data_IF_734468929898
#
_entry.id   IF_734468929898
#
_cell.length_a   1.000
_cell.length_b   1.000
_cell.length_c   1.000
_cell.angle_alpha   90.00
_cell.angle_beta   90.00
_cell.angle_gamma   90.00
#
_symmetry.space_group_name_H-M   'P 1'
#
loop_
_entity.id
_entity.type
_entity.pdbx_description
1 polymer ?
#
# COMPACT_ATOMS: atom_id res chain seq x y z
N UNK A 1 28.39 20.16 -31.64
CA UNK A 1 27.62 21.22 -30.49
C UNK A 1 26.84 20.23 -29.73
N UNK A 2 27.47 19.60 -28.53
CA UNK A 2 26.75 18.38 -28.21
C UNK A 2 27.24 18.37 -26.62
N UNK A 3 26.34 18.38 -25.58
CA UNK A 3 26.52 17.93 -24.37
C UNK A 3 24.99 18.80 -23.67
N UNK A 4 24.15 17.40 -24.02
CA UNK A 4 22.99 17.81 -22.94
C UNK A 4 23.37 17.74 -21.75
N UNK A 5 23.03 18.15 -20.87
CA UNK A 5 23.31 18.01 -18.87
C UNK A 5 22.22 17.41 -18.59
N UNK A 6 21.89 16.00 -19.15
CA UNK A 6 21.23 15.24 -18.17
C UNK A 6 21.62 15.59 -16.74
N UNK A 7 20.88 16.34 -15.83
CA UNK A 7 21.15 16.06 -14.81
C UNK A 7 20.88 14.68 -14.01
N UNK A 8 21.55 14.77 -13.18
CA UNK A 8 21.56 13.17 -12.46
C UNK A 8 21.03 13.80 -11.00
N UNK A 9 19.36 13.72 -11.37
CA UNK A 9 18.75 13.95 -10.49
C UNK A 9 18.71 12.87 -9.45
N UNK A 10 19.31 13.01 -8.15
CA UNK A 10 19.37 12.37 -6.82
C UNK A 10 18.46 11.14 -7.12
N UNK A 11 17.81 9.96 -7.17
CA UNK A 11 16.97 8.95 -7.22
C UNK A 11 16.53 8.63 -5.98
N UNK A 12 17.58 8.93 -5.09
CA UNK A 12 16.95 9.06 -3.60
C UNK A 12 16.72 9.93 -3.06
N UNK A 13 16.53 11.18 -3.10
CA UNK A 13 15.98 12.08 -2.91
C UNK A 13 14.45 11.95 -3.93
N UNK A 14 13.97 11.44 -4.96
CA UNK A 14 13.01 11.49 -5.22
C UNK A 14 11.88 10.56 -4.83
N UNK A 15 12.37 9.36 -4.55
CA UNK A 15 12.13 8.22 -3.36
C UNK A 15 11.20 9.12 -2.25
N UNK A 16 12.05 9.88 -1.77
CA UNK A 16 11.48 10.68 -0.58
C UNK A 16 10.38 11.45 -0.81
N UNK A 17 10.41 12.41 -2.04
CA UNK A 17 9.55 13.16 -1.93
C UNK A 17 8.40 12.22 -2.99
N UNK A 18 8.45 11.19 -3.05
CA UNK A 18 7.01 10.37 -4.12
C UNK A 18 5.77 10.33 -2.77
N UNK A 19 4.72 11.03 -4.08
CA UNK A 19 3.74 10.78 -3.14
C UNK A 19 2.80 9.17 -3.08
N UNK A 20 2.49 8.86 -1.69
CA UNK A 20 1.69 7.56 -1.46
C UNK A 20 0.63 7.64 -1.17
N UNK A 21 -0.24 6.63 -1.99
CA UNK A 21 -1.86 6.85 -2.01
C UNK A 21 -1.93 5.03 -1.32
N UNK A 22 -2.54 4.92 -0.13
CA UNK A 22 -3.07 3.84 0.42
C UNK A 22 -4.69 3.51 -0.12
N UNK A 23 -4.58 2.20 -0.98
CA UNK A 23 -5.71 1.63 -0.73
C UNK A 23 -6.13 0.84 0.22
N UNK A 24 -7.42 0.63 0.32
CA UNK A 24 -7.82 0.16 1.85
C UNK A 24 -9.03 -0.44 1.60
N UNK A 25 -8.91 -1.46 1.52
CA UNK A 25 -10.29 -2.36 1.92
C UNK A 25 -10.94 -2.63 3.88
N UNK A 26 -11.84 -2.00 4.27
CA UNK A 26 -12.22 -1.86 4.75
C UNK A 26 -12.75 -2.96 5.88
N UNK A 27 -13.31 -4.05 5.00
CA UNK A 27 -14.06 -5.24 5.12
C UNK A 27 -12.97 -6.25 5.61
N UNK A 28 -11.95 -5.96 5.15
CA UNK A 28 -11.02 -7.26 5.17
C UNK A 28 -9.70 -6.87 6.28
N UNK A 29 -9.89 -5.33 6.79
CA UNK A 29 -8.25 -4.74 7.43
C UNK A 29 -9.67 -3.29 8.48
N UNK A 30 -10.30 -4.27 9.10
CA UNK A 30 -11.05 -3.18 9.68
C UNK A 30 -10.33 -2.73 10.79
N UNK A 31 -10.88 -0.88 11.16
CA UNK A 31 -10.00 -0.11 12.50
C UNK A 31 -10.31 -1.14 13.66
N UNK A 32 -8.98 -1.62 14.01
CA UNK A 32 -8.64 -2.36 15.76
C UNK A 32 -9.60 -1.50 16.86
N UNK A 33 -10.74 -2.02 17.63
CA UNK A 33 -11.42 -1.88 18.68
C UNK A 33 -10.87 -0.98 19.70
N UNK A 34 -9.47 -0.90 19.92
CA UNK A 34 -8.83 -0.42 21.04
C UNK A 34 -7.94 0.96 19.97
N UNK A 35 -8.17 1.21 18.64
CA UNK A 35 -7.96 2.31 17.96
C UNK A 35 -8.77 2.95 17.30
N UNK A 36 -8.42 4.77 17.23
CA UNK A 36 -9.67 5.21 16.24
C UNK A 36 -9.12 5.32 15.27
N UNK A 37 -9.72 5.64 14.07
CA UNK A 37 -10.02 6.08 12.65
C UNK A 37 -8.92 6.90 12.67
N UNK A 38 -9.30 7.91 13.39
CA UNK A 38 -8.85 9.72 13.19
C UNK A 38 -7.51 9.64 13.33
N UNK A 39 -6.81 8.28 13.91
CA UNK A 39 -5.13 8.38 13.95
C UNK A 39 -5.05 7.46 13.09
N UNK A 40 -5.40 6.99 12.11
CA UNK A 40 -4.75 6.16 10.82
C UNK A 40 -4.07 6.87 10.19
N UNK A 41 -4.61 8.02 9.31
CA UNK A 41 -3.15 9.03 8.47
C UNK A 41 -2.36 9.52 9.20
N UNK A 42 -2.06 9.90 10.44
CA UNK A 42 -1.10 10.02 11.33
C UNK A 42 0.11 9.20 11.35
N UNK A 43 -0.47 7.74 11.75
CA UNK A 43 0.41 6.36 11.81
C UNK A 43 0.81 5.68 10.56
N UNK A 44 -0.43 5.47 9.61
CA UNK A 44 0.32 5.71 7.74
C UNK A 44 1.03 6.61 7.51
N UNK A 45 1.16 7.71 7.97
CA UNK A 45 2.72 9.20 7.36
C UNK A 45 3.44 9.02 8.04
N UNK A 46 3.32 8.39 9.30
CA UNK A 46 4.61 8.12 10.09
C UNK A 46 5.52 6.77 9.89
N UNK A 47 4.72 5.42 9.78
CA UNK A 47 5.27 4.69 9.15
C UNK A 47 6.22 4.83 8.00
N UNK A 48 5.23 5.58 6.71
CA UNK A 48 6.14 5.87 5.91
C UNK A 48 7.15 6.87 5.64
N UNK A 49 7.33 7.68 6.81
CA UNK A 49 8.67 8.42 7.13
C UNK A 49 9.31 7.60 7.98
N UNK A 50 9.30 6.53 8.47
CA UNK A 50 10.32 5.91 9.25
C UNK A 50 11.18 5.14 8.13
N UNK A 51 10.53 4.70 6.78
CA UNK A 51 11.29 4.20 5.66
C UNK A 51 11.43 5.58 4.66
N UNK A 52 11.91 6.73 4.97
CA UNK A 52 12.14 7.91 4.28
C UNK A 52 11.56 8.74 3.15
N UNK A 53 9.65 8.13 3.52
CA UNK A 53 9.03 8.32 2.29
C UNK A 53 8.40 9.23 2.86
N UNK A 54 8.26 10.59 2.52
CA UNK A 54 7.92 12.04 2.91
C UNK A 54 6.61 13.04 2.17
N UNK A 55 6.40 12.42 0.81
CA UNK A 55 5.56 12.96 -0.08
C UNK A 55 4.38 12.89 0.91
N UNK A 56 3.05 13.26 0.08
CA UNK A 56 1.43 13.40 0.66
C UNK A 56 1.00 11.66 0.86
N UNK A 57 -0.17 11.86 1.66
CA UNK A 57 -0.37 10.83 1.79
C UNK A 57 -2.08 11.22 1.68
N UNK A 58 -2.73 10.02 0.89
CA UNK A 58 -4.04 9.67 0.14
C UNK A 58 -4.63 8.80 1.03
N UNK A 59 -5.50 8.56 1.45
CA UNK A 59 -5.81 7.19 1.41
C UNK A 59 -7.41 7.42 1.05
N UNK A 60 -8.01 6.00 0.69
CA UNK A 60 -8.99 5.57 0.10
C UNK A 60 -9.66 4.19 0.58
N UNK A 61 -10.64 4.34 1.13
CA UNK A 61 -11.21 3.44 1.95
C UNK A 61 -12.77 2.60 1.31
N UNK A 62 -12.20 1.40 0.61
CA UNK A 62 -13.23 0.98 0.32
C UNK A 62 -14.06 -0.21 1.48
N UNK A 63 -15.08 0.11 1.18
CA UNK A 63 -16.61 -1.17 1.70
C UNK A 63 -17.44 -0.79 1.86
N UNK A 64 -18.44 -1.59 2.49
CA UNK A 64 -20.11 -1.56 2.43
C UNK A 64 -20.33 -0.15 2.70
N UNK A 65 -21.49 -0.10 2.49
CA UNK A 65 -22.55 1.58 2.86
C UNK A 65 -22.33 1.99 4.14
N UNK A 66 -21.40 3.21 4.29
CA UNK A 66 -21.72 3.60 5.74
C UNK A 66 -22.78 4.73 6.15
N UNK A 67 -22.83 4.68 7.40
CA UNK A 67 -24.28 5.63 8.22
C UNK A 67 -24.13 6.96 7.27
N UNK A 68 -24.34 8.18 7.31
CA UNK A 68 -24.21 9.26 7.49
C UNK A 68 -22.94 9.68 8.40
N UNK A 69 -23.33 9.54 9.89
CA UNK A 69 -22.30 9.65 10.54
C UNK A 69 -20.95 8.87 10.77
N UNK A 70 -20.73 7.87 10.30
CA UNK A 70 -19.28 7.27 9.96
C UNK A 70 -18.68 8.00 8.47
N UNK A 71 -19.95 7.97 7.61
CA UNK A 71 -18.95 9.14 6.80
C UNK A 71 -18.33 10.37 6.92
N UNK A 72 -19.08 10.76 7.97
CA UNK A 72 -18.47 12.28 8.36
C UNK A 72 -17.01 11.71 9.20
N UNK A 73 -17.06 10.74 10.05
CA UNK A 73 -15.66 10.55 10.79
C UNK A 73 -14.99 10.08 10.09
N UNK A 74 -14.95 9.26 8.60
CA UNK A 74 -14.01 8.86 7.55
C UNK A 74 -13.46 10.64 6.91
N UNK A 75 -14.33 11.65 6.69
CA UNK A 75 -14.15 12.59 6.67
C UNK A 75 -12.74 13.48 7.11
N UNK A 76 -13.55 13.14 8.28
CA UNK A 76 -12.75 14.23 9.71
C UNK A 76 -11.65 14.12 9.40
N UNK A 77 -11.05 12.39 9.54
CA UNK A 77 -10.04 11.25 9.12
C UNK A 77 -9.15 11.33 8.27
N UNK A 78 -9.24 12.43 7.32
CA UNK A 78 -8.98 12.56 5.99
C UNK A 78 -8.93 11.14 4.75
N UNK A 79 -9.74 10.70 5.08
CA UNK A 79 -10.14 9.62 4.17
C UNK A 79 -11.01 9.60 3.58
N UNK A 80 -10.64 9.30 2.03
CA UNK A 80 -12.17 9.25 1.01
C UNK A 80 -12.56 7.84 1.16
N UNK A 81 -13.84 7.96 1.55
CA UNK A 81 -14.75 6.38 1.56
C UNK A 81 -15.13 6.25 -0.24
N UNK A 82 -15.17 5.38 -0.37
CA UNK A 82 -15.58 4.60 -1.55
C UNK A 82 -16.73 3.55 -1.30
N UNK A 83 -17.92 3.91 -1.04
CA UNK A 83 -18.91 2.90 -1.13
C UNK A 83 -18.98 1.74 -2.13
N UNK A 84 -19.52 0.60 -1.77
CA UNK A 84 -19.17 -0.87 -2.71
C UNK A 84 -20.17 -1.43 -2.29
N UNK A 85 -20.99 -2.04 -2.96
CA UNK A 85 -22.25 -3.17 -2.88
C UNK A 85 -21.96 -4.56 -2.99
N UNK A 86 -20.77 -4.79 -3.33
CA UNK A 86 -20.74 -5.47 -4.29
C UNK A 86 -19.84 -6.92 -3.16
N UNK A 87 -19.90 -7.85 -3.06
CA UNK A 87 -19.38 -8.86 -2.45
C UNK A 87 -17.42 -8.70 -2.26
N UNK A 88 -16.87 -9.34 -1.83
CA UNK A 88 -15.24 -9.65 -1.94
C UNK A 88 -14.73 -9.25 -3.07
N UNK A 89 -15.13 -10.23 -3.82
CA UNK A 89 -14.38 -10.32 -5.54
C UNK A 89 -14.50 -8.70 -6.12
N UNK A 90 -16.10 -8.72 -5.81
CA UNK A 90 -16.45 -6.88 -7.27
C UNK A 90 -15.22 -6.02 -6.19
N UNK A 91 -15.75 -6.03 -4.71
CA UNK A 91 -14.84 -4.42 -3.99
C UNK A 91 -12.77 -4.55 -4.34
N UNK A 92 -12.62 -6.02 -4.64
CA UNK A 92 -10.89 -6.34 -4.80
C UNK A 92 -10.93 -5.59 -6.30
N UNK A 93 -11.84 -6.28 -7.30
CA UNK A 93 -11.57 -5.57 -8.69
C UNK A 93 -11.54 -4.58 -8.92
N UNK A 94 -12.38 -3.58 -7.99
CA UNK A 94 -12.97 -1.94 -7.80
C UNK A 94 -11.74 -1.28 -7.23
N UNK A 95 -10.98 -2.14 -6.37
CA UNK A 95 -9.45 -1.91 -5.74
C UNK A 95 -8.76 -1.96 -6.60
N UNK A 96 -8.15 -3.01 -7.36
CA UNK A 96 -7.48 -3.17 -8.21
C UNK A 96 -7.62 -2.03 -9.57
N UNK A 97 -9.10 -1.53 -10.32
CA UNK A 97 -8.99 -0.86 -11.29
C UNK A 97 -8.89 0.10 -10.78
N UNK A 98 -9.19 0.79 -9.38
CA UNK A 98 -8.36 2.48 -9.24
C UNK A 98 -7.09 2.34 -9.05
N UNK A 99 -6.47 0.83 -8.50
CA UNK A 99 -4.83 1.49 -8.40
C UNK A 99 -4.22 1.33 -10.02
N UNK A 100 -4.77 0.82 -11.03
CA UNK A 100 -4.54 0.92 -12.56
C UNK A 100 -4.61 2.07 -12.80
N UNK A 101 -6.16 2.57 -12.53
CA UNK A 101 -6.11 4.23 -13.48
C UNK A 101 -5.23 4.90 -12.74
N UNK A 102 -5.23 5.16 -11.00
CA UNK A 102 -3.71 6.06 -10.55
C UNK A 102 -3.18 5.99 -10.97
N UNK A 103 -2.23 4.75 -11.10
CA UNK A 103 -1.32 4.57 -11.94
C UNK A 103 -1.07 5.46 -13.50
N UNK A 104 -2.12 4.93 -14.08
CA UNK A 104 -2.38 5.75 -14.91
C UNK A 104 -2.52 6.94 -15.36
N UNK A 105 -3.25 7.67 -14.37
CA UNK A 105 -3.15 9.26 -14.35
C UNK A 105 -1.83 9.81 -13.25
N UNK A 106 -0.86 8.87 -13.05
CA UNK A 106 0.64 9.11 -12.12
C UNK A 106 1.35 8.65 -12.66
N UNK A 107 1.60 8.93 -14.40
CA UNK A 107 2.47 8.24 -14.70
C UNK A 107 3.87 8.15 -14.39
N UNK A 108 4.50 9.32 -13.75
CA UNK A 108 5.67 9.40 -13.21
C UNK A 108 6.05 8.39 -11.85
N UNK A 109 6.22 7.01 -12.16
CA UNK A 109 6.39 6.32 -11.07
C UNK A 109 7.91 6.41 -10.24
N UNK A 110 8.70 7.54 -10.47
CA UNK A 110 9.54 7.79 -9.23
C UNK A 110 9.24 9.24 -8.25
N UNK A 111 7.64 9.31 -8.67
CA UNK A 111 7.07 10.32 -7.56
C UNK A 111 5.57 9.93 -7.17
N UNK A 112 5.11 8.38 -7.11
CA UNK A 112 3.95 7.91 -7.41
C UNK A 112 4.16 6.16 -6.39
N UNK A 113 4.11 6.27 -5.23
CA UNK A 113 4.11 4.88 -4.39
C UNK A 113 2.50 4.60 -4.21
N UNK A 114 2.34 3.08 -4.23
CA UNK A 114 1.17 2.31 -4.47
C UNK A 114 0.77 1.50 -3.04
N UNK A 115 0.41 1.66 -1.96
CA UNK A 115 0.05 1.07 -0.58
C UNK A 115 -1.33 0.39 -0.81
N UNK A 116 -1.26 -1.17 -0.88
CA UNK A 116 -2.32 -1.40 -0.84
C UNK A 116 -2.93 -2.57 0.55
N UNK A 117 -3.81 -2.11 1.41
CA UNK A 117 -4.66 -3.28 2.63
C UNK A 117 -5.75 -4.09 1.75
N UNK A 118 -5.70 -4.89 1.28
CA UNK A 118 -6.40 -5.62 0.50
C UNK A 118 -6.10 -7.57 0.61
N UNK A 119 -6.55 -8.27 1.32
CA UNK A 119 -7.01 -9.64 1.37
C UNK A 119 -7.24 -10.24 -0.15
N UNK A 120 -6.45 -11.28 -0.42
CA UNK A 120 -6.46 -11.95 -1.88
C UNK A 120 -7.31 -12.48 -1.50
N UNK A 121 -8.09 -13.61 -2.86
CA UNK A 121 -9.28 -14.31 -2.26
C UNK A 121 -8.79 -15.78 -2.91
N UNK A 122 -8.18 -16.36 -1.49
CA UNK A 122 -7.77 -18.13 -1.65
C UNK A 122 -8.95 -18.66 -2.30
N UNK A 123 -8.03 -19.77 -3.85
CA UNK A 123 -8.75 -20.68 -4.46
C UNK A 123 -9.72 -19.97 -5.27
N UNK A 124 -9.54 -18.56 -5.28
CA UNK A 124 -10.46 -18.04 -6.59
C UNK A 124 -8.88 -17.18 -7.47
N UNK A 125 -9.33 -17.15 -9.11
CA UNK A 125 -8.38 -16.48 -9.64
C UNK A 125 -8.30 -15.07 -9.55
N UNK A 126 -7.73 -14.22 -8.80
CA UNK A 126 -7.37 -13.00 -8.98
C UNK A 126 -6.34 -12.21 -9.59
N UNK A 127 -6.65 -11.38 -10.49
CA UNK A 127 -5.55 -10.10 -10.50
C UNK A 127 -4.63 -9.62 -10.07
N UNK A 128 -4.59 -9.97 -8.27
CA UNK A 128 -4.63 -9.04 -7.49
C UNK A 128 -2.67 -9.07 -7.65
N UNK A 129 -2.08 -10.76 -7.85
CA UNK A 129 -0.54 -10.62 -8.24
C UNK A 129 -0.14 -9.98 -9.40
N UNK A 130 -0.65 -10.32 -10.45
CA UNK A 130 -0.10 -10.24 -11.66
C UNK A 130 -0.32 -8.36 -11.53
N UNK A 131 -1.36 -7.96 -11.10
CA UNK A 131 -1.41 -6.37 -11.12
C UNK A 131 -0.36 -5.68 -10.43
N UNK A 132 0.02 -6.73 -8.93
CA UNK A 132 0.84 -5.87 -8.42
C UNK A 132 2.48 -5.83 -9.01
N UNK A 133 2.68 -7.09 -9.92
CA UNK A 133 3.57 -7.21 -10.65
C UNK A 133 4.10 -6.61 -11.96
N UNK A 134 2.68 -6.33 -12.84
CA UNK A 134 2.55 -5.55 -13.67
C UNK A 134 3.26 -3.59 -13.11
N UNK A 135 2.57 -3.59 -12.16
CA UNK A 135 2.85 -2.47 -11.57
C UNK A 135 4.08 -1.87 -10.99
N UNK A 136 5.11 -2.92 -10.76
CA UNK A 136 6.26 -3.18 -10.26
C UNK A 136 7.37 -3.26 -11.44
N UNK A 137 6.74 -3.92 -12.65
CA UNK A 137 7.50 -4.13 -13.72
C UNK A 137 7.46 -2.93 -14.63
N UNK A 138 6.70 -1.62 -14.08
CA UNK A 138 6.53 -0.35 -14.65
C UNK A 138 6.81 0.94 -13.84
N UNK A 139 7.79 0.47 -12.64
CA UNK A 139 8.82 0.93 -12.02
C UNK A 139 8.08 2.03 -11.12
N UNK A 140 6.75 1.18 -10.38
CA UNK A 140 6.23 1.95 -9.32
C UNK A 140 6.94 0.99 -7.73
N UNK A 141 7.21 1.99 -7.04
CA UNK A 141 6.83 1.07 -5.33
C UNK A 141 5.44 0.91 -5.27
N UNK A 142 5.32 -0.75 -5.05
CA UNK A 142 4.41 -1.11 -4.25
C UNK A 142 4.42 -1.59 -3.09
N UNK A 143 3.53 -0.99 -1.97
CA UNK A 143 3.38 -1.46 -1.18
C UNK A 143 2.39 -2.28 -0.18
N UNK A 144 2.43 -3.49 0.63
CA UNK A 144 1.43 -4.43 1.01
C UNK A 144 0.94 -4.16 2.38
N UNK A 145 0.09 -4.22 2.82
CA UNK A 145 -0.86 -4.37 4.58
C UNK A 145 -1.44 -5.85 4.69
N UNK A 146 -0.31 -6.86 5.08
CA UNK A 146 -0.97 -7.97 5.26
C UNK A 146 -1.62 -8.47 6.95
N UNK A 147 -2.10 -9.40 6.99
CA UNK A 147 -2.98 -9.69 7.99
C UNK A 147 -1.95 -9.80 9.36
N UNK A 148 -2.25 -9.36 10.60
CA UNK A 148 -1.11 -9.52 11.44
C UNK A 148 -0.90 -10.94 12.38
N UNK A 149 -1.28 -12.15 11.71
CA UNK A 149 -1.44 -13.20 12.49
C UNK A 149 -1.13 -14.00 10.77
N UNK A 150 -0.60 -13.29 10.02
CA UNK A 150 0.12 -14.20 8.63
C UNK A 150 1.15 -14.66 8.55
N UNK A 151 1.57 -15.86 8.73
CA UNK A 151 2.66 -16.68 8.69
C UNK A 151 3.78 -15.87 7.81
N UNK A 152 5.10 -15.93 8.37
CA UNK A 152 6.37 -15.44 7.90
C UNK A 152 6.79 -16.22 6.34
N UNK A 153 6.13 -17.97 5.89
CA UNK A 153 6.00 -18.45 5.14
C UNK A 153 5.49 -17.69 3.72
N UNK A 154 4.22 -17.09 3.92
CA UNK A 154 3.05 -16.62 3.45
C UNK A 154 3.19 -15.25 2.79
N UNK A 155 4.73 -14.49 4.05
CA UNK A 155 4.58 -13.21 3.06
C UNK A 155 5.00 -13.02 1.64
N UNK A 156 4.23 -11.62 1.16
CA UNK A 156 4.51 -11.84 -0.22
C UNK A 156 5.96 -11.46 -0.40
N UNK A 157 6.33 -11.82 -1.53
CA UNK A 157 7.93 -12.22 -2.23
C UNK A 157 7.94 -10.54 -2.81
N UNK A 158 9.24 -10.33 -2.90
CA UNK A 158 9.81 -9.21 -3.39
C UNK A 158 9.13 -8.52 -4.89
N UNK A 159 8.49 -9.55 -5.54
CA UNK A 159 8.26 -9.28 -6.93
C UNK A 159 6.85 -8.53 -6.73
N UNK A 160 6.03 -9.02 -5.44
CA UNK A 160 4.42 -8.31 -5.39
C UNK A 160 4.62 -6.99 -4.47
N UNK A 161 5.67 -7.02 -3.81
CA UNK A 161 5.96 -6.03 -2.70
C UNK A 161 7.14 -5.51 -2.49
N UNK A 162 7.66 -4.83 -2.54
CA UNK A 162 8.93 -3.60 -2.21
C UNK A 162 9.02 -3.37 -0.75
N UNK A 163 7.78 -3.32 -0.04
CA UNK A 163 7.63 -3.15 1.42
C UNK A 163 6.41 -3.80 2.36
N UNK A 164 6.39 -4.70 3.24
CA UNK A 164 5.31 -5.14 3.36
C UNK A 164 4.70 -4.70 5.02
N UNK A 165 4.16 -4.01 5.41
CA UNK A 165 3.44 -4.17 6.99
C UNK A 165 2.74 -4.89 7.31
N UNK A 166 2.67 -5.40 8.69
CA UNK A 166 1.37 -5.70 9.12
C UNK A 166 0.41 -4.89 9.52
N UNK A 167 -0.93 -5.33 9.36
CA UNK A 167 -1.86 -4.04 9.71
C UNK A 167 -1.75 -3.11 10.97
N UNK A 168 -1.82 -4.39 11.79
CA UNK A 168 -1.37 -4.03 13.20
C UNK A 168 -0.15 -2.59 13.43
N UNK A 169 1.05 -3.02 12.89
CA UNK A 169 2.48 -2.17 12.60
C UNK A 169 1.79 -1.21 11.93
N UNK A 170 1.16 -1.28 10.75
CA UNK A 170 0.50 -0.01 9.81
C UNK A 170 0.01 1.21 10.86
N UNK A 171 -0.71 0.27 11.55
CA UNK A 171 -2.12 0.75 12.63
C UNK A 171 -1.41 1.82 13.64
N UNK A 172 -0.30 0.99 14.08
CA UNK A 172 0.86 1.54 15.15
C UNK A 172 2.06 2.88 14.94
N UNK A 173 2.24 3.23 13.44
CA UNK A 173 3.15 3.58 13.05
C UNK A 173 4.27 3.02 12.87
N UNK A 174 4.37 2.13 12.71
CA UNK A 174 5.60 0.65 13.24
C UNK A 174 6.58 0.60 11.79
N UNK A 175 7.60 0.09 11.77
CA UNK A 175 8.08 -0.51 10.71
C UNK A 175 7.95 -1.55 9.97
N UNK A 176 7.80 -1.87 8.62
CA UNK A 176 7.39 -3.27 8.03
C UNK A 176 8.54 -3.86 8.80
N UNK A 177 7.73 -5.43 8.35
CA UNK A 177 8.20 -6.69 8.34
C UNK A 177 9.06 -6.61 7.82
N UNK A 178 10.47 -7.69 8.22
CA UNK A 178 11.58 -7.75 7.74
C UNK A 178 11.69 -9.20 6.59
N UNK A 179 11.87 -8.45 5.65
CA UNK A 179 11.66 -9.31 4.75
C UNK A 179 12.90 -10.10 4.95
N UNK A 180 13.09 -11.55 5.30
CA UNK A 180 14.03 -12.46 5.62
C UNK A 180 14.78 -12.37 5.07
N UNK A 181 16.03 -12.70 5.88
CA UNK A 181 17.31 -12.35 5.27
C UNK A 181 17.58 -13.77 4.72
N UNK A 182 17.56 -14.14 3.16
CA UNK A 182 17.97 -15.44 2.34
C UNK A 182 19.25 -15.63 3.41
N UNK A 183 19.57 -16.22 4.47
CA UNK A 183 20.40 -16.33 5.43
C UNK A 183 21.48 -17.47 4.02
N UNK A 184 22.71 -16.91 3.48
CA UNK A 184 23.78 -17.24 3.12
C UNK A 184 24.58 -18.45 4.02
N UNK A 185 24.03 -19.16 4.05
CA UNK A 185 24.52 -20.50 4.67
C UNK A 185 25.44 -21.15 3.26
N UNK A 186 26.36 -20.55 3.76
CA UNK A 186 27.64 -20.81 2.92
C UNK A 186 28.59 -21.60 3.98
N UNK A 187 28.00 -22.94 3.82
CA UNK A 187 28.76 -23.97 4.22
C UNK A 187 29.98 -24.00 3.95
N UNK A 188 30.81 -23.55 4.41
CA UNK A 188 32.26 -23.81 4.25
C UNK A 188 32.65 -25.10 4.05
N UNK A 189 33.03 -25.28 3.42
CA UNK A 189 33.75 -26.73 2.76
C UNK A 189 35.34 -26.62 2.49
#
# INVERSE_FOLDING_TARGET
MDSDSDSDIDMDNLYKLSDTRLFWDVEDFPVPEDRKLKMLYDKVEGALKNEGYVGELSIYAYGKEKTPQERVEFHEAEIWFVPETGEKSARLNQILLDMIDFARRHPNAQETNLLLASKDIPEETTELVSVMQGLIQKGYQVFLAVPHDLPESDLPPSTTASLVWSWKSLFDGDYPLEAGSDSDDDEGS
#
